data_IF_822271175293
#
_entry.id   IF_822271175293
#
_cell.length_a   1.000
_cell.length_b   1.000
_cell.length_c   1.000
_cell.angle_alpha   90.00
_cell.angle_beta   90.00
_cell.angle_gamma   90.00
#
_symmetry.space_group_name_H-M   'P 1'
#
loop_
_entity.id
_entity.type
_entity.pdbx_description
1 polymer ?
#
# COMPACT_ATOMS: atom_id res chain seq x y z
N UNK A 1 -4.44 -34.56 -17.44
CA UNK A 1 -4.05 -33.71 -16.69
C UNK A 1 -4.39 -32.64 -16.01
N UNK A 2 -5.11 -32.53 -15.02
CA UNK A 2 -5.56 -30.89 -14.36
C UNK A 2 -4.91 -29.71 -15.04
N UNK A 3 -5.83 -28.88 -15.63
CA UNK A 3 -5.32 -28.46 -16.44
C UNK A 3 -4.57 -26.80 -15.23
N UNK A 4 -3.32 -26.85 -15.85
CA UNK A 4 -2.38 -25.92 -14.92
C UNK A 4 -2.86 -24.45 -15.34
N UNK A 5 -2.74 -23.68 -14.45
CA UNK A 5 -3.58 -22.66 -14.32
C UNK A 5 -2.84 -21.65 -14.79
N UNK A 6 -2.93 -20.81 -16.03
CA UNK A 6 -2.53 -20.02 -17.02
C UNK A 6 -1.51 -18.65 -16.08
N UNK A 7 -0.44 -18.85 -16.35
CA UNK A 7 0.58 -17.77 -15.43
C UNK A 7 1.17 -16.80 -16.00
N UNK A 8 0.95 -15.24 -15.94
CA UNK A 8 1.91 -14.36 -16.18
C UNK A 8 3.44 -14.30 -15.47
N UNK A 9 4.67 -13.55 -15.92
CA UNK A 9 5.89 -13.56 -15.33
C UNK A 9 5.85 -12.49 -15.55
N UNK A 10 6.16 -11.32 -14.49
CA UNK A 10 6.95 -10.19 -14.45
C UNK A 10 8.39 -10.14 -13.17
N UNK A 11 9.15 -9.66 -14.14
CA UNK A 11 10.19 -9.36 -13.36
C UNK A 11 10.43 -7.85 -13.22
N UNK A 12 11.19 -7.33 -12.01
CA UNK A 12 12.07 -6.00 -11.97
C UNK A 12 13.45 -5.89 -12.55
N UNK A 13 13.91 -4.68 -12.93
CA UNK A 13 14.74 -4.71 -13.59
C UNK A 13 16.24 -4.69 -13.26
N UNK A 14 16.04 -5.63 -12.00
CA UNK A 14 17.55 -5.65 -11.06
C UNK A 14 17.72 -7.39 -11.99
N UNK A 15 19.32 -7.46 -11.59
CA UNK A 15 19.95 -8.31 -12.39
C UNK A 15 19.67 -9.58 -11.62
N UNK A 16 19.20 -10.03 -10.35
CA UNK A 16 18.99 -10.88 -9.12
C UNK A 16 17.38 -11.36 -9.57
N UNK A 17 16.75 -10.41 -10.21
CA UNK A 17 15.03 -10.93 -10.69
C UNK A 17 15.37 -11.36 -12.21
N UNK A 18 15.91 -10.33 -12.91
CA UNK A 18 15.81 -10.93 -14.01
C UNK A 18 16.76 -12.71 -14.09
N UNK A 19 18.19 -12.89 -13.69
CA UNK A 19 18.06 -13.89 -14.03
C UNK A 19 17.37 -15.25 -12.85
N UNK A 20 16.58 -15.07 -11.77
CA UNK A 20 15.71 -15.80 -11.47
C UNK A 20 14.20 -16.21 -12.47
N UNK A 21 13.96 -14.81 -12.78
CA UNK A 21 12.76 -14.67 -13.97
C UNK A 21 13.06 -15.61 -15.05
N UNK A 22 14.55 -15.67 -15.77
CA UNK A 22 15.09 -16.34 -16.97
C UNK A 22 14.99 -17.86 -16.52
N UNK A 23 15.28 -18.09 -15.36
CA UNK A 23 15.51 -19.39 -15.09
C UNK A 23 14.20 -19.74 -14.58
N UNK A 24 13.19 -19.18 -14.40
CA UNK A 24 11.48 -19.81 -14.10
C UNK A 24 10.99 -19.71 -15.57
N UNK A 25 11.55 -18.79 -16.48
CA UNK A 25 11.20 -19.18 -17.97
C UNK A 25 11.01 -20.16 -18.79
N UNK A 26 12.38 -20.83 -18.25
CA UNK A 26 12.94 -22.66 -18.89
C UNK A 26 11.83 -23.79 -18.37
N UNK A 27 11.06 -23.51 -17.30
CA UNK A 27 10.36 -24.16 -16.86
C UNK A 27 8.77 -24.32 -16.66
N UNK A 28 8.56 -23.48 -17.60
CA UNK A 28 6.64 -22.79 -17.11
C UNK A 28 6.65 -22.25 -18.73
N UNK A 29 4.97 -23.01 -19.21
CA UNK A 29 4.27 -21.70 -20.02
C UNK A 29 3.51 -20.86 -19.66
N UNK A 30 4.24 -20.30 -19.76
CA UNK A 30 4.10 -18.38 -19.13
C UNK A 30 3.17 -17.94 -20.42
N UNK A 31 2.02 -16.97 -19.78
CA UNK A 31 1.40 -16.05 -21.22
C UNK A 31 1.44 -14.70 -21.06
N UNK A 32 0.68 -14.14 -21.50
CA UNK A 32 0.13 -12.77 -21.77
C UNK A 32 -0.21 -12.29 -20.52
N UNK A 33 0.07 -11.01 -19.64
CA UNK A 33 -1.13 -10.29 -18.59
C UNK A 33 -2.51 -10.43 -18.61
N UNK A 34 -2.62 -10.47 -20.05
CA UNK A 34 -4.07 -10.64 -20.28
C UNK A 34 -4.32 -11.37 -20.48
N UNK A 35 -4.00 -12.87 -20.46
CA UNK A 35 -4.37 -14.02 -20.72
C UNK A 35 -4.11 -15.24 -19.12
N UNK A 36 -3.48 -14.58 -18.44
CA UNK A 36 -3.43 -14.92 -17.34
C UNK A 36 -4.50 -14.96 -16.83
N UNK A 37 -4.27 -15.91 -15.50
CA UNK A 37 -5.56 -16.28 -14.52
C UNK A 37 -4.61 -15.95 -12.80
N UNK A 38 -3.10 -15.83 -13.02
CA UNK A 38 -2.59 -15.33 -11.67
C UNK A 38 -1.52 -14.80 -12.60
N UNK A 39 -0.46 -13.74 -11.50
CA UNK A 39 0.75 -13.11 -11.78
C UNK A 39 1.59 -13.31 -11.16
N UNK A 40 3.13 -13.90 -11.35
CA UNK A 40 4.27 -13.95 -10.36
C UNK A 40 4.93 -12.99 -10.81
N UNK A 41 5.59 -12.42 -9.56
CA UNK A 41 5.87 -10.56 -9.76
C UNK A 41 7.67 -11.52 -8.57
N UNK A 42 8.24 -10.97 -9.86
CA UNK A 42 9.63 -11.11 -9.40
C UNK A 42 10.41 -10.23 -9.08
N UNK A 43 10.98 -9.83 -7.63
CA UNK A 43 11.31 -8.75 -7.33
C UNK A 43 11.22 -8.42 -6.17
N UNK A 44 10.99 -6.98 -5.22
CA UNK A 44 10.79 -6.51 -3.82
C UNK A 44 9.49 -6.03 -4.28
N UNK A 45 8.82 -5.25 -2.71
CA UNK A 45 7.78 -4.68 -2.68
C UNK A 45 7.43 -3.76 -3.47
N UNK A 46 8.49 -2.96 -3.39
CA UNK A 46 8.62 -1.89 -4.65
C UNK A 46 7.94 -2.26 -6.17
N UNK A 47 8.77 -3.47 -6.35
CA UNK A 47 8.08 -3.91 -7.95
C UNK A 47 6.60 -4.73 -7.63
N UNK A 48 6.21 -4.94 -6.31
CA UNK A 48 4.83 -5.56 -6.57
C UNK A 48 4.00 -4.41 -5.86
N UNK A 49 3.86 -3.38 -5.60
CA UNK A 49 3.61 -2.12 -5.98
C UNK A 49 3.24 -1.35 -7.14
N UNK A 50 4.14 -1.33 -7.90
CA UNK A 50 4.03 -0.82 -9.50
C UNK A 50 3.06 -1.66 -10.05
N UNK A 51 3.14 -3.33 -10.15
CA UNK A 51 2.36 -4.31 -10.74
C UNK A 51 1.11 -4.13 -10.50
N UNK A 52 0.53 -4.06 -9.08
CA UNK A 52 -0.61 -3.91 -8.56
C UNK A 52 -1.25 -2.29 -9.29
N UNK A 53 -0.40 -1.45 -8.70
CA UNK A 53 -0.87 -0.04 -9.78
C UNK A 53 -1.71 0.13 -11.19
N UNK A 54 -0.62 -0.63 -11.90
CA UNK A 54 -0.56 -0.94 -13.21
C UNK A 54 -1.94 -2.17 -13.46
N UNK A 55 -2.37 -2.41 -12.48
CA UNK A 55 -3.48 -3.10 -12.71
C UNK A 55 -4.26 -2.41 -12.20
N UNK A 56 -4.72 -1.52 -11.03
CA UNK A 56 -5.81 -0.74 -10.61
C UNK A 56 -6.13 -0.04 -11.93
N UNK A 57 -4.59 1.02 -12.56
CA UNK A 57 -4.85 1.64 -13.30
C UNK A 57 -5.84 1.11 -14.66
N UNK A 58 -5.01 0.55 -15.66
CA UNK A 58 -5.83 -0.73 -16.63
C UNK A 58 -5.52 -1.80 -16.95
N UNK A 59 -5.37 -2.61 -16.06
CA UNK A 59 -5.05 -3.77 -15.95
C UNK A 59 -5.72 -4.80 -15.61
N UNK A 60 -5.66 -6.30 -15.57
CA UNK A 60 -7.21 -7.22 -14.90
C UNK A 60 -6.32 -7.23 -13.92
N UNK A 61 -7.58 -7.18 -12.94
CA UNK A 61 -7.37 -7.48 -11.12
C UNK A 61 -7.13 -8.92 -11.42
N UNK A 62 -6.51 -9.29 -11.58
CA UNK A 62 -5.78 -10.82 -11.11
C UNK A 62 -4.80 -11.11 -10.01
N UNK A 63 -5.06 -12.62 -9.29
CA UNK A 63 -3.94 -12.34 -8.01
C UNK A 63 -3.09 -12.35 -8.11
N UNK A 64 -1.68 -11.25 -7.72
CA UNK A 64 -0.81 -11.60 -7.58
C UNK A 64 0.27 -12.38 -6.96
N UNK A 65 1.16 -13.34 -6.81
CA UNK A 65 1.96 -14.09 -6.74
C UNK A 65 3.51 -13.26 -6.21
N UNK A 66 4.09 -12.75 -5.41
CA UNK A 66 5.80 -12.02 -5.46
C UNK A 66 6.55 -13.10 -5.19
N UNK A 67 7.78 -13.41 -5.67
CA UNK A 67 8.85 -13.63 -5.05
C UNK A 67 9.92 -12.73 -4.61
N UNK A 68 10.85 -12.68 -3.52
CA UNK A 68 11.25 -11.80 -2.83
C UNK A 68 13.19 -11.99 -3.91
N UNK A 69 13.06 -11.14 -4.02
CA UNK A 69 14.19 -10.80 -4.53
C UNK A 69 14.89 -9.15 -4.08
N UNK A 70 14.11 -8.73 -3.60
CA UNK A 70 14.39 -7.74 -2.03
C UNK A 70 15.09 -7.67 -1.17
N UNK A 71 14.91 -6.61 -0.57
CA UNK A 71 15.45 -6.83 0.86
C UNK A 71 14.51 -7.08 1.97
N UNK A 72 13.87 -6.67 1.97
CA UNK A 72 12.39 -6.51 2.70
C UNK A 72 11.31 -7.77 2.36
N UNK A 73 10.53 -7.52 1.20
CA UNK A 73 9.38 -8.49 0.79
C UNK A 73 8.50 -8.67 1.46
N UNK A 74 7.51 -7.51 2.37
CA UNK A 74 6.17 -7.68 3.27
C UNK A 74 5.18 -8.60 1.80
N UNK A 75 5.40 -7.88 1.04
CA UNK A 75 4.06 -8.69 -0.06
C UNK A 75 4.66 -9.33 -0.69
N UNK A 76 5.67 -10.03 -0.90
CA UNK A 76 6.43 -11.37 -1.44
C UNK A 76 5.89 -12.50 -0.31
N UNK A 77 6.64 -13.69 -1.44
CA UNK A 77 6.71 -14.71 -0.61
C UNK A 77 8.50 -15.19 -0.74
N UNK A 78 8.70 -16.10 0.26
CA UNK A 78 9.98 -16.36 -0.01
C UNK A 78 10.82 -17.08 -1.10
N UNK A 79 12.28 -16.58 -1.97
CA UNK A 79 12.48 -17.13 -3.01
C UNK A 79 13.30 -18.33 -2.55
N UNK A 80 12.48 -20.08 -2.55
CA UNK A 80 13.22 -20.90 -2.42
C UNK A 80 12.86 -21.89 -4.32
N UNK A 81 14.04 -22.62 -4.23
CA UNK A 81 14.36 -23.55 -5.32
C UNK A 81 13.98 -24.45 -5.57
N UNK A 82 13.20 -25.49 -4.56
CA UNK A 82 13.00 -26.19 -4.44
C UNK A 82 11.64 -27.15 -5.12
N UNK A 83 10.79 -26.19 -5.35
CA UNK A 83 9.07 -26.46 -5.62
C UNK A 83 8.93 -25.76 -6.98
N UNK A 84 8.15 -26.31 -7.58
CA UNK A 84 7.28 -26.06 -8.98
C UNK A 84 6.77 -25.00 -8.62
N UNK A 85 6.67 -23.93 -9.33
CA UNK A 85 5.96 -22.32 -9.11
C UNK A 85 4.52 -22.64 -9.20
N UNK A 86 4.08 -23.32 -10.28
CA UNK A 86 2.67 -23.74 -10.29
C UNK A 86 2.30 -24.17 -9.23
N UNK A 87 3.05 -25.41 -8.73
CA UNK A 87 2.59 -25.68 -7.50
C UNK A 87 2.15 -25.19 -6.73
N UNK A 88 3.14 -23.86 -6.26
CA UNK A 88 2.86 -22.73 -5.45
C UNK A 88 1.78 -21.89 -5.16
N UNK A 89 1.68 -21.66 -6.50
CA UNK A 89 0.11 -21.04 -6.91
C UNK A 89 -0.93 -21.03 -6.57
N UNK A 90 -0.82 -22.97 -7.37
CA UNK A 90 -1.85 -23.24 -6.69
C UNK A 90 -2.16 -23.69 -5.25
N UNK A 91 -1.57 -23.44 -4.76
CA UNK A 91 -1.35 -24.13 -3.08
C UNK A 91 -1.62 -22.86 -2.32
N UNK A 92 -1.49 -21.40 -3.24
CA UNK A 92 -1.24 -20.71 -2.03
C UNK A 92 -2.46 -20.15 -1.48
N UNK A 93 -2.41 -19.30 0.10
CA UNK A 93 -3.32 -19.04 0.04
C UNK A 93 -3.80 -17.34 -0.19
N UNK A 94 -4.75 -17.07 -0.63
CA UNK A 94 -5.33 -15.61 -1.12
C UNK A 94 -5.75 -14.86 0.03
N UNK A 95 -5.17 -13.89 0.15
CA UNK A 95 -5.23 -12.49 0.70
C UNK A 95 -6.11 -11.50 -0.10
N UNK A 96 -6.88 -10.49 0.45
CA UNK A 96 -7.63 -9.75 -0.36
C UNK A 96 -7.63 -8.37 0.70
N UNK A 97 -7.02 -7.07 -0.69
CA UNK A 97 -6.56 -6.14 0.03
C UNK A 97 -7.12 -4.99 -1.28
N UNK A 98 -7.88 -4.27 0.04
CA UNK A 98 -8.29 -2.72 -0.65
C UNK A 98 -7.26 -1.16 -0.38
N UNK A 99 -7.24 -1.15 -1.94
CA UNK A 99 -7.02 -0.09 -1.72
C UNK A 99 -7.58 1.37 -1.38
N UNK A 100 -6.60 2.73 -0.69
CA UNK A 100 -7.35 3.66 -0.34
C UNK A 100 -7.75 4.31 -1.27
N UNK A 101 -9.07 4.84 -1.80
CA UNK A 101 -9.38 6.12 -2.56
C UNK A 101 -8.97 7.53 -2.44
N UNK A 102 -8.39 8.04 -2.97
CA UNK A 102 -7.97 9.62 -2.30
C UNK A 102 -8.63 10.45 -3.72
N UNK A 103 -9.20 11.39 -2.99
CA UNK A 103 -9.44 12.33 -3.35
C UNK A 103 -9.06 13.78 -3.00
N UNK A 104 -8.50 14.52 -3.63
CA UNK A 104 -7.70 15.93 -3.17
C UNK A 104 -7.84 16.99 -4.28
N UNK A 105 -7.99 18.07 -3.45
CA UNK A 105 -8.56 19.31 -4.35
C UNK A 105 -7.20 20.51 -4.00
N UNK A 106 -6.77 20.76 -4.79
CA UNK A 106 -5.22 21.89 -4.92
C UNK A 106 -6.36 23.24 -4.28
N UNK A 107 -5.48 24.07 -4.19
CA UNK A 107 -5.86 25.60 -4.10
C UNK A 107 -6.51 26.36 -5.28
N UNK A 108 -5.95 26.15 -6.09
CA UNK A 108 -6.86 26.21 -7.82
C UNK A 108 -7.93 25.86 -7.92
N UNK A 109 -8.71 24.82 -6.96
CA UNK A 109 -9.83 24.20 -6.84
C UNK A 109 -9.79 22.69 -8.06
N UNK A 110 -8.42 22.37 -8.22
CA UNK A 110 -8.61 21.28 -9.23
C UNK A 110 -8.96 19.97 -8.35
N UNK A 111 -9.52 19.06 -8.50
CA UNK A 111 -9.76 17.98 -7.87
C UNK A 111 -9.04 16.82 -8.97
N UNK A 112 -7.95 15.91 -7.92
CA UNK A 112 -7.38 15.07 -8.31
C UNK A 112 -7.80 13.54 -7.80
N UNK A 113 -8.11 12.29 -8.33
CA UNK A 113 -8.42 11.37 -7.90
C UNK A 113 -6.99 10.08 -7.99
N UNK A 114 -6.83 9.74 -7.09
CA UNK A 114 -5.38 8.24 -6.66
C UNK A 114 -6.51 7.39 -5.86
N UNK A 115 -5.52 6.39 -6.62
CA UNK A 115 -5.40 5.11 -5.31
C UNK A 115 -4.21 4.82 -4.52
N UNK A 116 -3.94 4.29 -3.12
CA UNK A 116 -2.88 3.88 -2.60
C UNK A 116 -3.19 2.39 -1.99
N UNK A 117 -2.26 1.59 -2.30
CA UNK A 117 -2.19 0.40 -1.23
C UNK A 117 -1.68 0.39 -0.66
N UNK A 118 -0.55 1.23 -0.08
CA UNK A 118 -0.28 1.47 1.10
C UNK A 118 -0.65 2.41 2.28
N UNK A 119 -0.26 3.26 2.17
CA UNK A 119 -0.54 4.86 2.47
C UNK A 119 -1.17 6.02 2.01
N UNK A 120 -1.96 6.79 2.21
CA UNK A 120 -2.21 8.23 1.94
C UNK A 120 -0.79 9.25 3.05
N UNK A 121 -0.47 10.26 2.48
CA UNK A 121 0.38 10.61 3.37
C UNK A 121 0.40 12.26 3.15
N UNK A 122 0.06 13.39 4.00
CA UNK A 122 -0.06 14.96 4.19
C UNK A 122 1.66 15.01 4.74
N UNK A 123 2.47 15.74 3.89
CA UNK A 123 3.65 16.16 4.31
C UNK A 123 3.56 18.10 3.92
N UNK A 124 4.52 18.39 4.88
CA UNK A 124 4.30 19.91 4.81
C UNK A 124 5.96 20.26 3.65
N UNK A 125 5.64 21.16 3.22
CA UNK A 125 6.48 21.19 1.85
C UNK A 125 7.79 22.63 1.98
N UNK A 126 7.77 22.96 3.27
CA UNK A 126 8.22 23.99 3.94
C UNK A 126 8.97 23.84 5.06
N UNK A 127 10.19 24.65 6.29
CA UNK A 127 10.36 24.72 7.41
C UNK A 127 9.12 24.63 8.23
N UNK A 128 7.63 25.64 7.73
CA UNK A 128 7.02 25.51 8.44
C UNK A 128 5.93 24.20 8.92
N UNK A 129 5.64 23.91 9.85
CA UNK A 129 4.65 23.00 10.75
C UNK A 129 3.51 23.17 9.66
N UNK A 130 3.15 22.12 9.14
CA UNK A 130 1.75 21.90 8.56
C UNK A 130 0.33 21.92 9.75
N UNK A 131 -0.53 22.64 9.79
CA UNK A 131 -1.77 22.92 9.98
C UNK A 131 -2.77 22.51 9.33
N UNK A 132 -3.40 21.34 10.00
CA UNK A 132 -4.00 20.34 9.56
C UNK A 132 -5.84 20.71 10.45
N UNK A 133 -6.76 20.85 9.90
CA UNK A 133 -8.06 20.35 10.27
C UNK A 133 -8.29 18.57 10.20
N UNK A 134 -8.46 18.19 11.03
CA UNK A 134 -8.81 16.09 10.19
C UNK A 134 -10.05 16.13 10.87
N UNK A 135 -11.35 15.87 10.00
CA UNK A 135 -12.62 14.96 10.37
C UNK A 135 -12.27 13.47 10.09
N UNK A 136 -13.48 13.08 10.78
CA UNK A 136 -13.58 11.74 10.25
C UNK A 136 -15.27 11.69 10.34
N UNK A 137 -15.62 11.00 9.22
CA UNK A 137 -17.35 10.87 8.86
C UNK A 137 -18.15 12.10 8.83
N UNK A 138 -17.20 13.21 8.47
CA UNK A 138 -17.81 14.56 8.26
C UNK A 138 -17.82 15.78 9.36
N UNK A 139 -17.55 14.75 10.72
CA UNK A 139 -17.09 15.15 11.88
C UNK A 139 -15.64 15.92 12.23
N UNK A 140 -15.53 17.28 12.40
CA UNK A 140 -14.34 17.81 13.13
C UNK A 140 -13.93 16.79 14.34
N UNK A 141 -12.62 16.10 13.94
CA UNK A 141 -12.46 15.45 15.54
C UNK A 141 -10.58 16.63 16.21
N UNK A 142 -9.98 17.09 14.97
CA UNK A 142 -8.86 18.11 15.69
C UNK A 142 -9.21 18.91 14.70
N UNK A 143 -9.48 20.50 15.29
CA UNK A 143 -9.45 21.52 14.59
C UNK A 143 -8.50 22.08 13.85
N UNK A 144 -6.83 21.71 15.14
CA UNK A 144 -5.82 22.33 14.27
C UNK A 144 -4.96 20.92 14.86
N UNK A 145 -4.46 19.98 14.29
CA UNK A 145 -3.16 19.46 13.90
C UNK A 145 -2.02 20.19 13.57
N UNK A 146 -0.91 20.64 14.44
CA UNK A 146 0.10 21.38 14.09
C UNK A 146 1.67 20.16 14.12
N UNK A 147 1.98 19.95 13.10
CA UNK A 147 2.80 18.41 12.70
C UNK A 147 4.25 18.32 10.99
N UNK A 148 4.67 17.79 11.36
CA UNK A 148 5.13 17.81 10.19
C UNK A 148 4.42 16.87 8.76
N UNK A 149 3.59 16.13 9.34
CA UNK A 149 2.53 15.76 8.14
C UNK A 149 1.56 14.74 9.56
N UNK A 150 0.59 13.89 8.05
CA UNK A 150 -0.11 12.96 8.71
C UNK A 150 -0.61 12.28 7.46
N UNK A 151 -0.84 11.05 8.29
CA UNK A 151 -1.33 9.71 6.97
C UNK A 151 -2.13 8.32 7.51
N UNK A 152 -2.49 8.30 6.55
CA UNK A 152 -3.77 7.37 6.53
C UNK A 152 -3.03 5.94 5.73
N UNK A 153 -3.22 5.01 6.67
CA UNK A 153 -2.39 3.67 5.91
C UNK A 153 -3.81 2.42 5.96
N UNK A 154 -3.45 1.43 5.27
CA UNK A 154 -4.18 -0.02 4.94
C UNK A 154 -3.62 -0.59 5.74
N UNK A 155 -4.01 -2.13 6.38
CA UNK A 155 -3.10 -2.63 7.04
C UNK A 155 -2.05 -3.32 6.35
N UNK A 156 -1.94 -3.28 4.72
CA UNK A 156 -0.70 -3.74 3.86
C UNK A 156 0.24 -2.52 4.12
N UNK A 157 -0.05 -1.45 4.07
CA UNK A 157 0.55 -0.13 4.81
C UNK A 157 1.65 -0.08 5.98
N UNK A 158 0.32 -0.38 7.00
CA UNK A 158 0.87 -0.31 8.62
C UNK A 158 2.04 -1.11 8.66
N UNK A 159 2.85 -1.54 7.93
CA UNK A 159 4.85 -2.36 7.97
C UNK A 159 5.32 -0.95 7.17
N UNK A 160 4.75 0.13 6.59
CA UNK A 160 5.59 0.73 5.48
C UNK A 160 5.99 2.13 6.34
N UNK A 161 5.53 3.07 5.59
CA UNK A 161 5.56 4.19 6.09
C UNK A 161 5.01 5.23 7.67
N UNK A 162 3.87 4.15 8.32
CA UNK A 162 3.25 4.13 8.64
C UNK A 162 4.12 3.55 9.71
N UNK A 163 4.71 2.54 9.82
CA UNK A 163 5.53 2.10 10.87
C UNK A 163 6.94 2.64 11.11
N UNK A 164 7.34 3.46 10.27
CA UNK A 164 8.11 4.42 10.22
C UNK A 164 7.97 5.75 11.25
N UNK A 165 6.31 5.99 11.13
CA UNK A 165 5.95 6.86 11.99
C UNK A 165 5.20 6.51 13.01
N UNK A 166 6.00 5.98 13.70
CA UNK A 166 5.54 5.12 14.81
C UNK A 166 3.85 4.94 14.67
N UNK A 167 3.41 4.51 13.30
CA UNK A 167 2.09 4.17 13.63
C UNK A 167 1.72 2.53 14.42
N UNK A 168 -0.03 1.96 14.64
CA UNK A 168 -0.06 0.63 14.85
C UNK A 168 0.39 -0.44 13.48
N UNK A 169 0.95 -1.37 13.61
CA UNK A 169 1.17 -2.37 13.05
C UNK A 169 -0.93 -3.24 12.49
N UNK A 170 -1.09 -3.30 11.73
CA UNK A 170 -2.61 -3.81 11.42
C UNK A 170 -2.38 -5.11 11.01
N UNK A 171 -3.56 -6.13 11.37
CA UNK A 171 -3.51 -7.39 11.14
C UNK A 171 -4.01 -7.41 9.45
N UNK A 172 -3.48 -7.67 8.04
CA UNK A 172 -3.55 -7.48 6.89
C UNK A 172 -4.90 -8.07 6.49
N UNK A 173 -5.28 -8.88 7.26
CA UNK A 173 -7.15 -9.33 7.00
C UNK A 173 -7.94 -8.29 7.90
N UNK A 174 -7.88 -7.03 8.52
CA UNK A 174 -8.55 -6.48 9.53
C UNK A 174 -8.87 -5.53 8.75
N UNK A 175 -10.52 -5.39 9.21
CA UNK A 175 -11.49 -3.97 8.63
C UNK A 175 -11.13 -2.93 9.34
N UNK A 176 -9.78 -2.43 9.12
CA UNK A 176 -9.08 -1.18 10.40
C UNK A 176 -8.32 -0.08 9.07
N UNK A 177 -8.22 0.65 9.77
CA UNK A 177 -6.87 2.01 8.85
C UNK A 177 -6.15 2.56 10.17
N UNK A 178 -5.18 2.99 9.87
CA UNK A 178 -4.38 3.47 10.70
C UNK A 178 -4.31 5.06 9.93
N UNK A 179 -4.74 6.44 11.17
CA UNK A 179 -4.28 7.15 10.86
C UNK A 179 -3.32 8.04 11.86
N UNK A 180 -2.28 7.86 11.59
CA UNK A 180 -0.74 8.23 11.99
C UNK A 180 -0.56 9.49 11.91
N UNK A 181 0.13 10.43 12.85
CA UNK A 181 0.44 11.88 12.82
C UNK A 181 2.27 11.63 12.43
N UNK A 182 2.44 12.35 12.03
CA UNK A 182 3.85 12.93 12.02
C UNK A 182 4.98 13.56 12.74
N UNK A 183 5.79 13.61 13.49
CA UNK A 183 6.10 14.35 14.59
C UNK A 183 5.28 15.38 14.93
N UNK A 184 3.95 14.80 15.03
CA UNK A 184 2.86 15.90 16.30
C UNK A 184 3.48 16.80 16.87
N UNK A 185 3.59 18.37 17.13
CA UNK A 185 3.65 18.99 18.10
C UNK A 185 2.34 19.78 18.86
N UNK A 186 1.16 19.37 18.36
CA UNK A 186 -0.05 19.50 18.78
C UNK A 186 -1.52 19.06 17.99
N UNK A 187 -1.76 18.29 18.91
CA UNK A 187 -2.17 17.88 19.96
C UNK A 187 -0.57 17.20 20.58
N UNK A 188 0.19 17.34 21.90
CA UNK A 188 1.38 16.54 22.14
C UNK A 188 1.14 14.93 22.31
N UNK A 189 0.09 14.76 22.69
CA UNK A 189 -0.58 13.26 23.35
C UNK A 189 -0.83 12.97 22.15
N UNK A 190 -1.45 13.10 21.37
CA UNK A 190 -2.18 12.36 20.11
C UNK A 190 -1.29 11.52 19.50
N UNK A 191 -1.40 10.09 19.64
CA UNK A 191 -0.71 9.15 18.55
C UNK A 191 -1.14 8.73 17.44
N UNK A 192 -2.08 9.51 16.95
CA UNK A 192 -3.12 8.77 16.08
C UNK A 192 -4.31 7.94 16.57
N UNK A 193 -4.91 7.31 15.48
CA UNK A 193 -5.99 6.41 15.49
C UNK A 193 -5.91 5.10 14.78
N UNK A 194 -6.91 4.28 15.21
CA UNK A 194 -7.05 3.12 15.12
C UNK A 194 -8.40 3.52 14.26
N UNK A 195 -8.97 3.47 12.73
CA UNK A 195 -10.40 3.76 12.47
C UNK A 195 -11.05 2.58 12.17
N UNK A 196 -12.24 2.27 11.75
CA UNK A 196 -13.09 1.48 10.86
C UNK A 196 -13.10 1.62 9.40
N UNK A 197 -12.42 0.65 8.29
CA UNK A 197 -11.95 0.63 7.15
C UNK A 197 -13.70 1.40 6.22
N UNK A 198 -14.66 1.10 6.96
CA UNK A 198 -15.82 2.27 6.81
C UNK A 198 -15.90 3.72 6.92
N UNK A 199 -14.67 3.76 7.17
CA UNK A 199 -14.73 5.81 7.92
C UNK A 199 -13.92 6.52 6.51
N UNK A 200 -14.57 7.26 6.36
CA UNK A 200 -14.24 8.67 5.47
C UNK A 200 -13.07 9.84 6.73
N UNK A 201 -12.06 9.77 6.28
CA UNK A 201 -10.98 10.93 6.45
C UNK A 201 -10.52 11.90 5.82
N UNK A 202 -11.34 13.06 6.25
CA UNK A 202 -10.93 14.36 5.41
C UNK A 202 -9.98 15.34 6.43
N UNK A 203 -9.10 15.97 5.43
CA UNK A 203 -8.09 16.78 5.85
C UNK A 203 -8.34 17.96 5.19
N UNK A 204 -8.47 19.07 5.87
CA UNK A 204 -8.39 20.80 5.05
C UNK A 204 -6.72 21.30 5.69
N UNK A 205 -6.10 21.97 4.76
CA UNK A 205 -5.18 22.78 5.03
C UNK A 205 -5.37 23.96 5.47
N UNK A 206 -5.08 24.45 6.78
CA UNK A 206 -5.17 25.45 7.45
C UNK A 206 -3.93 26.44 7.24
N UNK A 207 -4.17 27.46 6.58
CA UNK A 207 -2.88 28.74 6.49
C UNK A 207 -2.06 28.60 5.44
N UNK A 208 -2.82 28.09 4.18
CA UNK A 208 -2.02 27.48 3.08
C UNK A 208 -0.92 28.18 2.45
N UNK A 209 -1.25 29.58 2.03
CA UNK A 209 -0.20 30.30 1.51
C UNK A 209 1.23 30.38 2.59
N UNK A 210 1.09 30.31 3.47
CA UNK A 210 2.34 30.81 4.70
C UNK A 210 2.97 28.92 5.14
N UNK A 211 1.90 27.92 4.76
CA UNK A 211 1.84 26.58 5.21
C UNK A 211 1.84 25.42 4.09
N UNK A 212 2.18 25.44 2.94
CA UNK A 212 1.94 24.94 2.12
C UNK A 212 2.23 23.08 2.23
N UNK A 213 1.01 22.57 1.78
CA UNK A 213 1.23 20.73 2.22
C UNK A 213 0.99 20.02 1.23
N UNK A 214 1.72 18.93 0.51
CA UNK A 214 1.60 18.00 -0.66
C UNK A 214 0.86 16.59 -0.12
N UNK A 215 0.08 16.25 -0.73
CA UNK A 215 0.00 14.82 -0.94
C UNK A 215 0.81 14.13 -1.63
N UNK A 216 0.74 12.58 -0.97
CA UNK A 216 1.23 11.63 -1.79
C UNK A 216 0.52 10.10 -1.18
N UNK A 217 0.38 9.24 -2.38
CA UNK A 217 -0.78 7.97 -2.46
C UNK A 217 0.47 7.32 -3.19
N UNK A 218 1.44 6.47 -2.31
CA UNK A 218 2.08 5.33 -2.41
C UNK A 218 3.37 6.00 -3.00
N UNK A 219 3.09 6.63 -4.30
CA UNK A 219 4.14 7.14 -5.53
C UNK A 219 3.90 8.41 -6.26
N UNK A 220 2.29 8.29 -5.94
CA UNK A 220 2.09 9.95 -6.94
C UNK A 220 1.59 10.87 -6.05
N UNK A 221 2.68 12.22 -5.71
CA UNK A 221 3.03 13.52 -5.30
C UNK A 221 1.77 14.16 -6.11
N UNK A 222 1.47 15.01 -5.03
CA UNK A 222 0.01 16.44 -5.72
C UNK A 222 0.40 17.43 -4.39
N UNK A 223 1.07 18.49 -5.39
CA UNK A 223 1.60 19.51 -4.10
C UNK A 223 0.50 20.80 -4.59
N UNK A 224 -0.05 21.93 -3.31
CA UNK A 224 0.00 22.69 -3.56
C UNK A 224 -1.49 22.37 -2.71
N UNK A 225 -2.33 21.85 -2.03
CA UNK A 225 -3.02 21.18 -1.29
C UNK A 225 -4.09 21.99 -0.77
N UNK A 226 -4.98 22.08 -0.76
CA UNK A 226 -6.61 22.73 0.34
C UNK A 226 -7.02 21.73 0.93
N UNK A 227 -7.48 20.49 0.39
CA UNK A 227 -8.59 20.10 0.85
C UNK A 227 -8.12 18.43 0.51
N UNK A 228 -7.94 17.25 1.48
CA UNK A 228 -8.18 15.59 0.93
C UNK A 228 -9.16 14.85 1.60
N UNK A 229 -9.75 14.38 0.54
CA UNK A 229 -10.64 13.07 1.41
C UNK A 229 -10.18 11.98 1.03
N UNK A 230 -9.85 10.62 2.15
CA UNK A 230 -9.57 9.52 1.82
C UNK A 230 -10.62 8.03 2.22
N UNK A 231 -10.93 7.13 1.72
CA UNK A 231 -11.39 6.19 2.31
C UNK A 231 -11.12 4.90 1.43
N UNK A 232 -11.41 3.82 2.36
CA UNK A 232 -11.16 2.71 1.31
C UNK A 232 -11.93 2.49 0.03
N UNK A 233 -11.58 2.04 -1.48
CA UNK A 233 -12.03 1.58 -2.52
C UNK A 233 -12.82 0.58 -2.44
N UNK A 234 -13.76 0.01 -1.61
CA UNK A 234 -14.20 -1.48 -1.80
C UNK A 234 -15.13 -1.89 -2.82
N UNK A 235 -14.85 -1.19 -3.90
CA UNK A 235 -15.21 -1.60 -5.01
C UNK A 235 -14.09 -2.43 -6.16
N UNK A 236 -12.76 -2.00 -5.72
CA UNK A 236 -11.33 -2.23 -6.31
C UNK A 236 -10.89 -3.38 -5.24
N UNK A 237 -10.24 -4.40 -5.32
CA UNK A 237 -9.84 -5.33 -4.82
C UNK A 237 -8.95 -6.74 -5.48
N UNK A 238 -7.62 -6.13 -4.77
CA UNK A 238 -6.49 -6.67 -5.14
C UNK A 238 -6.43 -8.34 -4.21
N UNK A 239 -5.69 -9.51 -5.10
CA UNK A 239 -5.28 -10.54 -4.41
C UNK A 239 -4.26 -10.52 -4.50
N UNK A 240 -3.67 -10.78 -3.03
CA UNK A 240 -2.18 -11.31 -2.91
C UNK A 240 -2.09 -12.59 -2.65
N UNK A 241 -1.15 -13.59 -3.25
CA UNK A 241 -1.06 -14.89 -2.70
C UNK A 241 -0.11 -15.44 -2.03
N UNK A 242 -0.06 -16.15 -0.67
CA UNK A 242 1.13 -16.54 0.14
C UNK A 242 1.12 -17.98 0.10
N UNK A 243 2.36 -18.70 0.12
CA UNK A 243 2.51 -19.87 0.46
C UNK A 243 1.94 -20.11 2.12
N UNK A 244 1.48 -21.49 2.08
CA UNK A 244 0.86 -21.75 3.10
C UNK A 244 2.21 -22.00 4.40
N UNK A 245 2.19 -21.83 5.60
CA UNK A 245 2.88 -21.57 6.40
C UNK A 245 4.46 -20.49 6.50
N UNK A 246 3.73 -19.20 6.01
CA UNK A 246 4.25 -18.24 5.56
C UNK A 246 3.18 -17.18 5.59
N UNK A 247 2.19 -17.04 6.83
CA UNK A 247 1.20 -16.60 6.67
C UNK A 247 2.19 -15.01 7.30
N UNK A 248 1.20 -14.21 6.64
CA UNK A 248 1.70 -12.99 6.88
C UNK A 248 1.61 -12.53 8.62
N UNK A 249 0.29 -12.91 9.09
CA UNK A 249 0.02 -12.73 10.25
C UNK A 249 1.80 -13.30 11.28
N UNK A 250 1.95 -13.94 10.80
CA UNK A 250 3.49 -14.62 11.55
C UNK A 250 4.30 -13.53 11.13
N UNK A 251 4.74 -13.03 9.95
CA UNK A 251 5.45 -12.32 9.92
C UNK A 251 5.37 -10.43 10.40
N UNK A 252 3.49 -10.05 10.94
CA UNK A 252 3.16 -8.81 11.53
C UNK A 252 3.84 -9.24 13.01
N UNK A 253 3.53 -10.24 13.30
CA UNK A 253 3.85 -10.80 14.83
C UNK A 253 5.73 -10.95 14.73
N UNK A 254 6.35 -11.27 13.76
CA UNK A 254 7.83 -10.86 14.02
C UNK A 254 8.41 -9.40 13.87
N UNK A 255 7.78 -8.88 12.76
CA UNK A 255 8.23 -7.39 13.18
C UNK A 255 7.77 -6.32 14.11
N UNK A 256 6.83 -6.98 15.29
CA UNK A 256 6.26 -6.38 16.27
C UNK A 256 7.55 -6.86 17.62
N UNK A 257 8.29 -7.75 17.23
CA UNK A 257 9.37 -8.69 18.80
C UNK A 257 10.72 -8.15 18.10
N UNK A 258 10.99 -7.74 16.61
CA UNK A 258 12.25 -7.06 16.52
C UNK A 258 12.50 -5.75 17.22
N UNK A 259 13.47 -5.99 17.60
CA UNK A 259 13.83 -4.47 18.34
C UNK A 259 15.33 -4.15 18.06
#
# INVERSE_FOLDING_TARGET
>A
MPDRARLALLASDTDHAQAAAAMLGTNGRWVPLAEAEAVVVVGGDGFMLQTLHAMLDDGPLIPAYGLNHGTVGFLMNRARSSRDIFDRVARAKSVAVAPLAMTATTRAGIEHHFCAINEVSLLRETRQTAKLEVSVDGKVRIPELACDGVLVATPAGSTAYNLSANGPILPLGSAMLALTPISPFRPRRWRGAILPDTSRIGFRVLEPDKRPVSVVADQKELRDIAEVSVAIAHDQRLTLLFDRGHSLDERIVTEQFQV
#
